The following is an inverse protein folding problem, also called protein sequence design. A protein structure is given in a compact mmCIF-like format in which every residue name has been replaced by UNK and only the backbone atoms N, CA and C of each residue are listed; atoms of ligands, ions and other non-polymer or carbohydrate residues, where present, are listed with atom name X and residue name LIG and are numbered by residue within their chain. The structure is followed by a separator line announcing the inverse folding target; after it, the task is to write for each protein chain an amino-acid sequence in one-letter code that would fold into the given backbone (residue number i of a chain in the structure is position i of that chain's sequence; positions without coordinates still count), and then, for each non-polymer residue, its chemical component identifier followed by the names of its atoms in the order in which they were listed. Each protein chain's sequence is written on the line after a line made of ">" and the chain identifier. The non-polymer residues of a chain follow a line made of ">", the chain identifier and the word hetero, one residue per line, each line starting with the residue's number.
data_IF_686348415550
#
_entry.id   IF_686348415550
#
_cell.length_a   1.000
_cell.length_b   1.000
_cell.length_c   1.000
_cell.angle_alpha   90.00
_cell.angle_beta   90.00
_cell.angle_gamma   90.00
#
_symmetry.space_group_name_H-M   'P 1'
#
loop_
_entity.id
_entity.type
_entity.pdbx_description
1 polymer ?
#
# COMPACT_ATOMS: atom_id res chain seq x y z
N UNK A 1 -18.63 12.17 20.79
CA UNK A 1 -18.20 10.77 19.71
C UNK A 1 -16.79 10.30 20.13
N UNK A 2 -16.65 8.97 19.56
CA UNK A 2 -15.60 7.82 20.33
C UNK A 2 -14.55 8.51 19.99
N UNK A 3 -14.21 9.20 18.67
CA UNK A 3 -12.75 9.29 17.74
C UNK A 3 -12.63 10.79 18.47
N UNK A 4 -12.92 11.39 18.96
CA UNK A 4 -13.11 13.38 19.12
C UNK A 4 -11.78 13.49 19.51
N UNK A 5 -11.10 13.06 20.25
CA UNK A 5 -9.73 13.25 20.81
C UNK A 5 -8.70 12.62 19.37
N UNK A 6 -8.97 11.74 18.92
CA UNK A 6 -8.18 11.40 17.82
C UNK A 6 -8.15 12.41 17.05
N UNK A 7 -9.45 12.81 16.41
CA UNK A 7 -9.58 13.58 15.60
C UNK A 7 -8.68 14.95 15.53
N UNK A 8 -9.48 15.58 16.74
CA UNK A 8 -8.68 16.84 17.06
C UNK A 8 -7.03 16.41 17.07
N UNK A 9 -6.10 15.45 17.73
CA UNK A 9 -4.95 15.57 17.01
C UNK A 9 -4.92 14.83 15.92
N UNK A 10 -5.06 14.40 15.13
CA UNK A 10 -4.75 14.65 13.61
C UNK A 10 -4.95 15.64 13.52
N UNK A 11 -5.84 16.49 13.57
CA UNK A 11 -5.82 17.98 12.90
C UNK A 11 -4.61 18.98 13.17
N UNK A 12 -3.84 18.79 13.88
CA UNK A 12 -2.89 19.37 14.31
C UNK A 12 -1.60 19.35 13.43
N UNK A 13 -1.82 17.89 12.57
CA UNK A 13 -0.86 17.69 11.85
C UNK A 13 -0.92 17.36 9.93
N UNK A 14 -1.75 18.30 9.72
CA UNK A 14 -2.27 18.62 8.22
C UNK A 14 -1.17 18.26 7.01
N UNK A 15 -0.21 18.59 7.21
CA UNK A 15 1.06 18.24 6.43
C UNK A 15 1.51 16.76 6.51
N UNK A 16 0.69 16.29 7.63
CA UNK A 16 1.75 14.66 7.50
C UNK A 16 0.71 13.88 6.97
N UNK A 17 -0.16 14.45 6.19
CA UNK A 17 -0.96 13.40 5.70
C UNK A 17 -1.61 14.03 4.09
N UNK A 18 -2.06 13.16 3.19
CA UNK A 18 -2.97 13.70 1.99
C UNK A 18 -4.33 13.55 2.60
N UNK A 19 -4.96 13.82 1.55
CA UNK A 19 -6.87 14.27 1.55
C UNK A 19 -7.30 12.70 1.86
N UNK A 20 -7.49 12.28 3.51
CA UNK A 20 -8.07 11.27 3.20
C UNK A 20 -9.60 11.11 3.22
N UNK A 21 -10.61 9.87 3.36
CA UNK A 21 -11.69 9.58 2.48
C UNK A 21 -12.41 8.68 3.81
N UNK A 22 -13.90 9.24 4.05
CA UNK A 22 -14.67 8.44 4.58
C UNK A 22 -15.14 7.49 3.86
N UNK A 23 -15.08 6.66 4.75
CA UNK A 23 -16.44 5.42 3.87
C UNK A 23 -17.77 6.14 3.96
N UNK A 24 -18.82 5.75 2.78
CA UNK A 24 -19.92 6.22 3.09
C UNK A 24 -20.45 5.60 4.20
N UNK A 25 -22.00 6.08 4.36
CA UNK A 25 -22.87 5.55 5.12
C UNK A 25 -23.48 4.00 4.96
N UNK A 26 -24.12 4.25 3.31
CA UNK A 26 -24.50 3.30 2.26
C UNK A 26 -23.57 2.10 2.25
N UNK A 27 -22.42 2.27 2.15
CA UNK A 27 -21.15 1.16 2.10
C UNK A 27 -21.01 0.35 3.79
N UNK A 28 -21.34 1.41 5.01
CA UNK A 28 -20.74 0.61 6.10
C UNK A 28 -21.78 -0.20 6.45
N UNK A 29 -23.27 0.00 5.45
CA UNK A 29 -24.62 -0.56 5.94
C UNK A 29 -24.31 -1.92 5.33
N UNK A 30 -23.79 -1.59 3.72
CA UNK A 30 -24.03 -3.09 3.18
C UNK A 30 -22.80 -3.71 3.63
N UNK A 31 -21.10 -3.69 4.21
CA UNK A 31 -20.56 -4.44 4.86
C UNK A 31 -21.12 -5.36 6.35
N UNK A 32 -22.15 -4.12 6.71
CA UNK A 32 -22.73 -5.30 7.93
C UNK A 32 -23.10 -6.26 7.37
N UNK A 33 -24.55 -6.41 6.51
CA UNK A 33 -24.80 -6.89 5.53
C UNK A 33 -24.24 -8.10 5.04
N UNK A 34 -23.64 -7.67 4.36
CA UNK A 34 -22.55 -9.34 3.80
C UNK A 34 -21.20 -9.40 5.05
N UNK A 35 -21.25 -9.04 6.10
CA UNK A 35 -20.44 -10.21 6.93
C UNK A 35 -21.64 -10.83 7.87
N UNK A 36 -22.62 -10.06 7.75
CA UNK A 36 -23.70 -10.98 9.18
C UNK A 36 -23.77 -10.28 10.62
N UNK A 37 -22.87 -9.09 10.84
CA UNK A 37 -22.08 -8.64 11.73
C UNK A 37 -22.60 -7.12 11.74
N UNK A 38 -23.04 -6.79 12.87
CA UNK A 38 -23.21 -4.71 13.62
C UNK A 38 -22.27 -4.73 13.89
N UNK A 39 -21.46 -3.57 13.19
CA UNK A 39 -20.30 -2.40 14.20
C UNK A 39 -20.54 -1.89 15.02
N UNK A 40 -19.61 -1.92 16.32
CA UNK A 40 -19.95 -1.12 17.11
C UNK A 40 -20.12 0.35 16.72
N UNK A 41 -20.49 1.54 16.90
CA UNK A 41 -20.50 2.57 17.46
C UNK A 41 -19.28 3.32 16.90
N UNK A 42 -17.80 3.10 17.82
CA UNK A 42 -16.85 3.67 17.59
C UNK A 42 -16.12 2.96 16.35
N UNK A 43 -16.27 1.80 16.25
CA UNK A 43 -15.82 1.42 14.82
C UNK A 43 -16.32 1.99 13.56
N UNK A 44 -17.95 1.84 13.49
CA UNK A 44 -18.70 2.45 12.64
C UNK A 44 -18.22 4.22 12.46
N UNK A 45 -17.91 5.02 13.24
CA UNK A 45 -17.29 6.23 13.55
C UNK A 45 -16.22 6.24 12.82
N UNK A 46 -15.34 5.67 13.15
CA UNK A 46 -14.28 5.41 12.54
C UNK A 46 -14.19 5.16 10.95
N UNK A 47 -14.84 4.11 10.45
CA UNK A 47 -15.00 3.92 9.36
C UNK A 47 -15.53 5.05 8.38
N UNK A 48 -16.92 5.99 9.06
CA UNK A 48 -17.14 7.32 8.77
C UNK A 48 -16.05 8.09 8.68
N UNK A 49 -15.02 8.42 8.90
CA UNK A 49 -13.96 9.21 9.54
C UNK A 49 -12.66 8.91 8.32
N UNK A 50 -12.01 7.91 8.74
CA UNK A 50 -11.02 7.20 7.68
C UNK A 50 -11.40 6.08 6.71
N UNK A 51 -12.48 5.56 6.90
CA UNK A 51 -12.48 4.12 6.60
C UNK A 51 -12.58 3.81 5.39
N UNK A 52 -12.43 5.00 4.12
CA UNK A 52 -11.82 4.36 2.49
C UNK A 52 -10.68 4.69 1.88
N UNK A 53 -9.99 5.59 2.71
CA UNK A 53 -8.35 5.98 2.78
C UNK A 53 -7.90 6.69 3.67
N UNK A 54 -6.88 6.63 4.35
CA UNK A 54 -6.10 7.25 5.41
C UNK A 54 -5.19 8.82 5.46
N UNK A 55 -5.09 8.60 3.56
CA UNK A 55 -3.90 9.48 3.14
C UNK A 55 -2.74 9.33 3.60
N UNK A 56 -2.32 8.10 3.88
CA UNK A 56 -1.47 7.43 4.04
C UNK A 56 -1.42 7.15 5.96
N UNK A 57 -2.15 7.96 6.49
CA UNK A 57 -1.82 7.76 8.30
C UNK A 57 -1.62 6.71 8.59
N UNK A 58 -2.52 5.78 8.08
CA UNK A 58 -2.21 4.13 8.50
C UNK A 58 -2.14 3.32 7.36
N UNK A 59 -1.23 3.47 6.48
CA UNK A 59 -0.48 2.92 5.54
C UNK A 59 0.02 1.27 6.92
N UNK A 60 -0.15 0.16 6.19
CA UNK A 60 0.16 -1.13 6.87
C UNK A 60 -0.87 -1.31 7.82
N UNK A 61 -1.51 -0.44 7.96
CA UNK A 61 -2.81 -1.02 8.99
C UNK A 61 -4.34 -1.64 8.43
N UNK A 62 -4.39 -3.03 7.98
CA UNK A 62 -5.46 -2.89 7.43
C UNK A 62 -6.98 -3.12 8.05
N UNK A 63 -6.93 -1.77 8.41
CA UNK A 63 -8.41 -1.27 9.08
C UNK A 63 -9.42 -0.71 8.05
N UNK A 64 -9.35 -0.46 6.86
CA UNK A 64 -10.21 0.48 6.08
C UNK A 64 -10.79 -0.57 5.61
N UNK A 65 -12.04 0.07 5.05
CA UNK A 65 -13.20 -0.98 5.02
C UNK A 65 -13.18 -2.10 3.30
N UNK A 66 -12.07 -1.53 2.46
CA UNK A 66 -11.23 -2.45 1.88
C UNK A 66 -10.55 -3.30 1.98
N UNK A 67 -10.34 -3.36 3.19
CA UNK A 67 -9.56 -4.54 3.55
C UNK A 67 -9.90 -5.33 4.70
N UNK A 68 -11.50 -4.89 4.74
CA UNK A 68 -12.13 -5.90 5.95
C UNK A 68 -12.80 -7.24 5.19
N UNK A 69 -13.28 -7.46 3.94
CA UNK A 69 -13.68 -8.47 3.22
C UNK A 69 -12.61 -9.33 3.42
N UNK A 70 -11.71 -8.70 3.16
CA UNK A 70 -10.28 -9.92 2.92
C UNK A 70 -9.66 -10.21 3.64
N UNK A 71 -9.49 -9.30 5.15
CA UNK A 71 -9.18 -9.91 6.06
C UNK A 71 -10.32 -11.50 7.01
N UNK A 72 -11.46 -10.75 6.54
CA UNK A 72 -12.78 -12.16 7.10
C UNK A 72 -12.22 -13.47 6.31
N UNK A 73 -12.35 -13.03 5.14
CA UNK A 73 -12.15 -14.18 3.94
C UNK A 73 -10.96 -14.99 4.50
N UNK A 74 -9.86 -14.51 4.26
CA UNK A 74 -8.36 -14.89 4.93
C UNK A 74 -8.68 -15.91 6.32
N UNK A 75 -9.58 -14.98 7.21
CA UNK A 75 -9.51 -15.66 8.61
C UNK A 75 -10.43 -16.83 8.59
N UNK A 76 -11.26 -16.81 7.75
CA UNK A 76 -12.04 -17.97 7.59
C UNK A 76 -11.57 -19.07 6.45
N UNK A 77 -10.14 -18.98 6.02
CA UNK A 77 -9.70 -20.11 5.05
C UNK A 77 -10.57 -19.92 3.63
N UNK A 78 -11.38 -18.92 3.58
CA UNK A 78 -11.92 -18.85 2.23
C UNK A 78 -10.76 -18.52 1.28
N UNK A 79 -9.46 -18.33 1.16
CA UNK A 79 -8.51 -17.53 1.23
C UNK A 79 -7.41 -18.49 1.25
N UNK A 80 -7.18 -19.84 0.21
CA UNK A 80 -6.08 -20.52 -0.04
C UNK A 80 -5.21 -20.24 -0.57
N UNK A 81 -4.51 -19.20 -0.38
CA UNK A 81 -3.56 -18.37 -0.76
C UNK A 81 -2.23 -19.79 -0.52
N UNK A 82 -1.49 -20.21 -1.51
CA UNK A 82 -0.80 -21.61 -1.36
C UNK A 82 0.13 -22.16 -0.32
N UNK A 83 -0.18 -22.72 0.59
CA UNK A 83 0.98 -23.13 1.48
C UNK A 83 -0.01 -24.41 2.47
N UNK A 84 0.35 -25.36 2.88
CA UNK A 84 -0.05 -26.84 3.40
C UNK A 84 -0.35 -26.47 4.66
N UNK A 85 0.04 -25.67 5.35
CA UNK A 85 -0.27 -25.70 6.92
C UNK A 85 -1.69 -24.96 7.15
N UNK A 86 -2.54 -25.77 7.78
CA UNK A 86 -3.48 -25.82 8.64
C UNK A 86 -4.29 -24.49 9.07
N UNK A 87 -4.48 -23.79 8.14
CA UNK A 87 -4.98 -22.42 9.46
C UNK A 87 -6.37 -22.96 9.39
N UNK A 88 -7.29 -24.33 9.27
CA UNK A 88 -8.97 -24.72 9.95
C UNK A 88 -8.56 -24.68 11.44
N UNK A 89 -7.59 -25.00 11.79
CA UNK A 89 -7.16 -24.67 13.49
C UNK A 89 -7.65 -22.71 14.02
N UNK A 90 -7.27 -21.99 13.12
CA UNK A 90 -7.68 -20.53 13.53
C UNK A 90 -8.82 -20.32 13.69
N UNK A 91 -9.78 -20.60 12.52
CA UNK A 91 -11.27 -20.33 12.12
C UNK A 91 -11.65 -20.94 12.88
N UNK A 92 -11.81 -22.40 13.39
CA UNK A 92 -12.34 -22.74 14.85
C UNK A 92 -12.16 -22.25 16.02
N UNK A 93 -11.39 -21.64 16.11
CA UNK A 93 -10.98 -20.84 17.92
C UNK A 93 -11.41 -19.06 18.00
N UNK A 94 -11.36 -18.68 16.32
CA UNK A 94 -12.51 -17.18 16.71
C UNK A 94 -13.95 -17.34 17.16
N UNK A 95 -14.37 -16.33 18.01
CA UNK A 95 -15.89 -16.13 18.51
C UNK A 95 -16.36 -16.26 16.75
N UNK A 96 -17.56 -16.20 16.47
CA UNK A 96 -18.70 -16.47 15.66
C UNK A 96 -18.93 -14.88 15.10
N UNK A 97 -18.68 -13.80 16.28
CA UNK A 97 -19.15 -12.48 16.26
C UNK A 97 -17.48 -11.88 15.91
N UNK A 98 -16.56 -12.24 15.67
CA UNK A 98 -15.28 -11.73 15.75
C UNK A 98 -15.46 -10.82 14.26
N UNK A 99 -14.68 -9.31 14.56
CA UNK A 99 -14.37 -8.87 13.05
C UNK A 99 -12.73 -8.40 13.52
N UNK A 100 -12.19 -8.76 12.11
CA UNK A 100 -10.33 -8.98 12.42
C UNK A 100 -10.63 -7.31 11.33
N UNK A 101 -10.26 -6.99 12.09
CA UNK A 101 -9.91 -5.08 11.88
C UNK A 101 -8.41 -4.52 11.73
N UNK A 102 -7.46 -5.11 12.21
CA UNK A 102 -6.09 -4.96 11.77
C UNK A 102 -5.42 -6.56 11.50
N UNK A 103 -4.56 -6.08 10.57
CA UNK A 103 -3.32 -7.33 10.18
C UNK A 103 -2.31 -6.77 9.70
N UNK A 104 -1.28 -7.69 9.74
CA UNK A 104 0.23 -7.14 9.55
C UNK A 104 1.01 -8.72 9.19
N UNK A 105 0.87 -8.59 7.77
CA UNK A 105 1.27 -9.82 7.45
C UNK A 105 0.61 -11.24 7.41
N UNK A 106 1.26 -12.39 8.06
CA UNK A 106 0.09 -13.92 8.07
C UNK A 106 0.26 -14.49 9.47
N UNK A 107 1.22 -13.43 10.14
CA UNK A 107 0.85 -14.08 11.73
C UNK A 107 1.17 -13.17 12.53
N UNK A 108 0.31 -12.28 12.47
CA UNK A 108 -0.38 -11.22 13.31
C UNK A 108 -2.04 -10.06 13.02
N UNK A 109 -2.37 -10.68 13.57
CA UNK A 109 -3.78 -9.78 13.37
C UNK A 109 -4.66 -9.43 14.40
N UNK A 110 -5.35 -8.64 14.61
CA UNK A 110 -6.29 -7.74 15.53
C UNK A 110 -7.86 -7.88 15.72
N UNK A 111 -8.34 -8.04 16.46
CA UNK A 111 -9.54 -8.41 16.22
C UNK A 111 -10.92 -7.72 17.38
N UNK A 112 -11.68 -7.81 17.12
CA UNK A 112 -12.83 -7.38 18.50
C UNK A 112 -14.08 -8.52 17.87
N UNK A 113 -15.05 -8.25 18.72
CA UNK A 113 -16.59 -8.89 18.94
C UNK A 113 -17.34 -7.69 18.99
N UNK A 114 -17.71 -7.72 18.03
CA UNK A 114 -19.34 -7.04 17.65
C UNK A 114 -20.54 -6.68 18.30
N UNK A 115 -20.73 -7.45 19.26
CA UNK A 115 -21.09 -7.94 20.71
C UNK A 115 -21.18 -6.89 21.88
N UNK A 116 -19.66 -6.84 21.64
CA UNK A 116 -18.97 -6.81 23.19
C UNK A 116 -19.41 -4.99 23.61
N UNK A 117 -20.20 -4.24 23.01
CA UNK A 117 -20.18 -2.97 23.85
C UNK A 117 -19.91 -1.84 22.57
N UNK A 118 -20.45 -0.51 22.74
CA UNK A 118 -19.81 0.10 21.36
C UNK A 118 -18.84 0.58 21.47
N UNK A 119 -17.74 0.46 22.33
CA UNK A 119 -16.04 0.63 22.06
C UNK A 119 -15.55 -0.91 22.35
N UNK A 120 -15.49 -1.85 21.61
CA UNK A 120 -15.33 -3.01 22.21
C UNK A 120 -13.54 -3.49 22.46
N UNK A 121 -13.28 -4.06 23.75
CA UNK A 121 -12.10 -5.03 23.58
C UNK A 121 -11.86 -5.21 22.46
N UNK A 122 -10.15 -4.68 22.81
CA UNK A 122 -9.48 -5.34 21.20
C UNK A 122 -8.38 -6.55 21.33
N UNK A 123 -8.36 -7.65 20.94
CA UNK A 123 -7.72 -8.96 21.40
C UNK A 123 -6.59 -8.98 20.33
N UNK A 124 -6.03 -9.50 20.61
CA UNK A 124 -4.67 -9.78 19.54
C UNK A 124 -4.08 -11.28 19.43
N UNK A 125 -3.75 -11.88 18.02
CA UNK A 125 -3.49 -12.82 17.68
C UNK A 125 -1.85 -13.06 17.20
N UNK A 126 -1.33 -13.68 17.50
CA UNK A 126 0.34 -13.85 17.34
C UNK A 126 0.62 -14.70 16.74
N UNK A 127 1.28 -15.42 16.02
CA UNK A 127 1.68 -16.84 15.41
C UNK A 127 3.42 -16.62 16.48
N UNK A 128 3.47 -17.62 17.47
CA UNK A 128 4.76 -18.22 18.35
C UNK A 128 5.28 -19.15 17.88
N UNK A 129 6.35 -19.69 17.56
CA UNK A 129 7.03 -20.85 16.58
C UNK A 129 6.79 -22.35 17.64
N UNK A 130 6.79 -22.20 19.00
CA UNK A 130 6.82 -23.01 20.21
C UNK A 130 5.66 -22.88 21.23
N UNK A 131 4.63 -22.25 21.08
CA UNK A 131 3.47 -22.17 21.98
C UNK A 131 1.91 -22.16 20.92
N UNK A 132 0.95 -23.05 21.45
CA UNK A 132 -0.29 -22.76 20.83
C UNK A 132 -0.77 -21.78 20.50
N UNK A 133 -1.40 -21.75 19.84
CA UNK A 133 -1.90 -20.27 18.92
C UNK A 133 -3.13 -19.92 19.98
N UNK A 134 -3.16 -18.84 20.94
CA UNK A 134 -4.43 -17.91 21.15
C UNK A 134 -4.01 -16.64 21.63
N UNK A 135 -5.10 -16.25 21.17
CA UNK A 135 -5.52 -14.61 21.31
C UNK A 135 -5.28 -14.26 22.44
N UNK A 136 -5.31 -13.40 22.96
CA UNK A 136 -5.01 -12.36 24.09
C UNK A 136 -5.75 -10.79 24.24
N UNK A 137 -6.34 -10.55 25.67
CA UNK A 137 -6.89 -9.10 25.69
C UNK A 137 -5.79 -8.49 25.31
N UNK A 138 -5.64 -7.35 24.36
CA UNK A 138 -4.54 -6.25 24.44
C UNK A 138 -4.90 -5.72 25.66
N UNK A 139 -5.72 -5.83 26.58
CA UNK A 139 -6.18 -4.21 27.47
C UNK A 139 -6.48 -2.63 26.76
N UNK A 140 -6.68 -2.70 25.62
CA UNK A 140 -7.21 -1.80 25.10
C UNK A 140 -8.38 -2.02 24.56
N UNK A 141 -9.59 -0.97 24.42
CA UNK A 141 -10.58 -0.52 23.50
C UNK A 141 -10.11 -0.69 22.09
N UNK A 142 -11.04 -0.67 21.28
CA UNK A 142 -10.97 -0.31 20.16
C UNK A 142 -10.74 1.40 19.59
N UNK A 143 -10.81 2.16 20.70
CA UNK A 143 -10.79 3.31 20.19
C UNK A 143 -9.24 4.17 20.47
N UNK A 144 -8.93 3.47 21.45
CA UNK A 144 -7.52 3.24 22.36
C UNK A 144 -6.43 2.61 21.88
N UNK A 145 -6.84 1.09 20.94
CA UNK A 145 -6.16 0.92 20.06
C UNK A 145 -6.02 1.98 18.75
N UNK A 146 -6.46 2.38 18.12
CA UNK A 146 -6.42 3.16 17.31
C UNK A 146 -5.73 4.69 17.49
N UNK A 147 -5.90 5.20 18.56
CA UNK A 147 -5.33 6.31 18.93
C UNK A 147 -3.77 6.32 19.41
N UNK A 148 -3.15 4.71 19.65
CA UNK A 148 -2.06 4.77 19.93
C UNK A 148 -1.37 4.41 18.36
N UNK A 149 -1.84 2.85 17.18
CA UNK A 149 -1.62 3.42 15.73
C UNK A 149 -1.51 4.50 15.37
N UNK A 150 -2.30 5.50 15.58
CA UNK A 150 -2.42 6.79 14.61
C UNK A 150 -1.05 7.47 15.32
N UNK A 151 -0.76 7.72 16.37
CA UNK A 151 0.21 8.21 17.47
C UNK A 151 1.40 7.66 16.91
N UNK A 152 1.73 5.94 16.98
CA UNK A 152 2.71 5.63 16.18
C UNK A 152 3.29 5.79 14.73
N UNK A 153 2.34 5.92 14.38
CA UNK A 153 2.31 6.37 12.43
C UNK A 153 2.81 7.87 12.38
N UNK A 154 2.25 8.84 13.13
CA UNK A 154 2.64 10.27 13.10
C UNK A 154 3.89 10.55 13.27
N UNK A 155 4.27 9.70 14.04
CA UNK A 155 5.64 9.61 14.73
C UNK A 155 6.79 9.03 13.91
N UNK A 156 6.47 8.02 13.35
CA UNK A 156 6.95 7.45 12.00
C UNK A 156 7.32 8.63 10.86
N UNK A 157 6.34 8.87 11.02
CA UNK A 157 6.00 9.90 9.75
C UNK A 157 6.85 10.91 9.97
N UNK A 158 6.42 11.82 11.15
CA UNK A 158 7.43 13.05 11.62
C UNK A 158 8.57 12.74 11.60
N UNK A 159 9.19 11.70 12.33
CA UNK A 159 10.73 11.12 11.88
C UNK A 159 11.41 11.14 10.83
N UNK A 160 10.50 10.20 10.04
CA UNK A 160 10.62 10.46 7.89
C UNK A 160 10.87 12.00 7.69
N UNK A 161 9.84 12.67 7.97
CA UNK A 161 9.70 13.89 7.27
C UNK A 161 11.23 14.86 7.86
N UNK A 162 11.65 14.89 8.92
CA UNK A 162 12.24 15.19 9.52
C UNK A 162 13.73 14.57 8.75
N UNK A 163 14.19 13.14 8.39
CA UNK A 163 15.20 12.65 7.80
C UNK A 163 15.20 13.28 6.36
N UNK A 164 14.01 13.44 5.77
CA UNK A 164 13.42 13.92 4.34
C UNK A 164 13.93 15.84 4.32
N UNK A 165 13.57 16.31 5.37
CA UNK A 165 13.81 17.57 5.48
C UNK A 165 15.29 17.84 5.10
N UNK A 166 15.91 17.01 6.65
CA UNK A 166 17.61 17.00 6.54
C UNK A 166 18.17 16.37 5.20
N UNK A 167 17.78 15.59 4.23
CA UNK A 167 18.39 15.38 2.81
C UNK A 167 19.13 16.80 2.47
N UNK A 168 20.48 16.71 2.38
CA UNK A 168 21.21 16.61 1.34
C UNK A 168 21.18 15.24 0.48
N UNK A 169 20.79 15.24 -0.94
CA UNK A 169 21.02 14.01 -1.44
C UNK A 169 21.74 12.73 -0.75
N UNK A 170 21.52 11.70 -0.12
CA UNK A 170 22.07 10.83 0.39
C UNK A 170 23.15 10.43 -0.29
N UNK A 171 24.16 9.50 0.03
CA UNK A 171 25.81 9.12 -0.93
C UNK A 171 24.68 8.35 -1.79
N UNK A 172 25.03 8.23 -2.91
CA UNK A 172 24.54 7.81 -4.06
C UNK A 172 22.83 8.24 -4.66
N UNK A 173 22.74 9.56 -4.36
CA UNK A 173 21.21 9.90 -5.11
C UNK A 173 19.77 9.64 -4.75
N UNK A 174 19.15 9.59 -5.53
CA UNK A 174 17.68 9.84 -5.05
C UNK A 174 17.05 8.16 -4.77
N UNK A 175 17.93 6.91 -5.04
CA UNK A 175 17.54 5.83 -4.83
C UNK A 175 18.98 5.11 -4.39
N UNK A 176 20.00 5.46 -3.53
CA UNK A 176 20.51 5.50 -2.99
C UNK A 176 20.25 4.48 -1.64
N UNK A 177 18.85 4.50 -1.11
CA UNK A 177 19.04 3.60 -0.11
C UNK A 177 17.81 1.90 -0.93
N UNK A 178 17.53 2.67 -2.74
CA UNK A 178 16.62 0.89 -2.99
C UNK A 178 18.23 0.58 -3.67
N UNK A 179 19.45 0.96 -3.69
CA UNK A 179 20.57 0.83 -4.49
C UNK A 179 20.94 -0.44 -3.04
N UNK A 180 21.06 0.62 -2.12
CA UNK A 180 21.79 -0.46 -1.19
C UNK A 180 21.15 -1.72 -1.03
N UNK A 181 19.80 -1.59 -0.61
CA UNK A 181 18.89 -2.86 -0.13
C UNK A 181 18.70 -3.84 -0.86
N UNK A 182 18.85 -3.18 -2.36
CA UNK A 182 19.10 -4.21 -3.77
C UNK A 182 20.30 -5.07 -3.64
N UNK A 183 21.71 -4.43 -3.69
CA UNK A 183 23.18 -4.63 -3.53
C UNK A 183 22.96 -5.75 -1.86
N UNK A 184 22.13 -5.88 -1.25
CA UNK A 184 22.10 -6.40 0.03
C UNK A 184 21.20 -7.88 -0.48
N UNK A 185 20.45 -7.99 -1.38
CA UNK A 185 19.97 -8.89 -2.17
C UNK A 185 21.06 -9.76 -3.25
N UNK A 186 21.84 -9.50 -3.83
CA UNK A 186 22.05 -9.36 -5.33
C UNK A 186 22.97 -10.74 -5.07
N UNK A 187 23.14 -11.61 -4.37
CA UNK A 187 23.46 -13.39 -4.19
C UNK A 187 22.54 -13.85 -4.14
N UNK A 188 21.16 -13.28 -4.11
CA UNK A 188 20.00 -14.35 -4.64
C UNK A 188 19.31 -13.91 -6.06
N UNK A 189 19.94 -13.24 -6.62
CA UNK A 189 19.48 -12.92 -8.06
C UNK A 189 19.49 -13.64 -9.17
N UNK A 190 18.69 -14.01 -10.13
CA UNK A 190 19.10 -15.28 -11.27
C UNK A 190 19.78 -14.54 -12.09
N UNK A 191 20.52 -12.76 -12.25
CA UNK A 191 20.83 -12.37 -13.52
C UNK A 191 21.51 -11.22 -13.53
N UNK A 192 21.97 -10.36 -14.06
CA UNK A 192 22.86 -9.37 -14.10
C UNK A 192 21.81 -8.29 -14.43
N UNK A 193 22.17 -6.81 -13.86
CA UNK A 193 21.65 -5.92 -14.19
C UNK A 193 21.70 -4.74 -15.34
N UNK A 194 21.52 -4.09 -16.20
CA UNK A 194 21.60 -3.21 -17.11
C UNK A 194 21.04 -2.39 -16.99
N UNK A 195 21.41 -0.85 -17.05
CA UNK A 195 21.09 0.18 -17.53
C UNK A 195 21.07 0.55 -18.50
N UNK A 196 19.80 1.74 -19.11
CA UNK A 196 20.01 2.59 -20.18
C UNK A 196 21.30 3.80 -20.05
N UNK A 197 21.72 3.48 -21.07
CA UNK A 197 22.90 5.08 -21.38
C UNK A 197 21.97 6.46 -21.11
N UNK A 198 22.73 7.31 -21.25
CA UNK A 198 22.35 8.77 -21.11
C UNK A 198 21.80 8.89 -22.60
N UNK A 199 22.26 8.59 -23.80
CA UNK A 199 21.75 8.64 -25.11
C UNK A 199 21.06 8.23 -24.79
N UNK A 200 20.31 6.49 -24.88
CA UNK A 200 19.22 6.44 -24.52
C UNK A 200 17.44 7.41 -23.74
N UNK A 201 18.05 7.95 -22.71
CA UNK A 201 17.37 8.78 -22.16
C UNK A 201 16.95 9.75 -22.49
N UNK A 202 18.29 10.32 -23.25
CA UNK A 202 18.11 11.50 -23.57
C UNK A 202 17.04 11.27 -25.16
N UNK A 203 17.43 10.47 -25.60
CA UNK A 203 16.52 9.93 -27.16
C UNK A 203 15.12 10.11 -26.63
N UNK A 204 14.72 9.07 -25.34
CA UNK A 204 13.36 8.99 -24.81
C UNK A 204 12.77 10.48 -23.90
N UNK A 205 13.24 11.20 -24.02
CA UNK A 205 12.98 12.65 -23.16
C UNK A 205 12.86 13.72 -24.43
N UNK A 206 13.58 13.73 -25.95
CA UNK A 206 13.28 13.93 -26.73
C UNK A 206 11.80 13.39 -27.62
N UNK A 207 11.61 12.47 -27.10
CA UNK A 207 10.53 11.84 -28.17
C UNK A 207 8.94 12.32 -27.18
N UNK A 208 9.49 12.29 -25.97
CA UNK A 208 8.45 12.52 -24.52
C UNK A 208 8.31 14.24 -24.81
N UNK A 209 9.03 15.21 -25.52
CA UNK A 209 9.54 16.24 -25.79
C UNK A 209 9.37 17.23 -24.42
N UNK A 210 9.48 16.51 -23.21
CA UNK A 210 9.70 16.81 -21.37
C UNK A 210 11.32 16.09 -21.29
N UNK A 211 11.79 16.28 -20.17
CA UNK A 211 12.62 15.80 -19.24
C UNK A 211 11.85 14.68 -18.27
N UNK A 212 12.48 13.90 -18.32
CA UNK A 212 11.89 12.71 -16.86
C UNK A 212 12.63 13.49 -15.42
N UNK A 213 12.24 13.14 -14.58
CA UNK A 213 12.37 13.67 -13.04
C UNK A 213 13.62 12.97 -12.75
N UNK A 214 14.71 13.30 -11.92
CA UNK A 214 15.98 12.81 -11.71
C UNK A 214 15.61 11.78 -10.72
N UNK A 215 14.93 11.22 -10.29
CA UNK A 215 14.72 9.50 -9.74
C UNK A 215 14.20 8.87 -10.56
N UNK A 216 13.68 9.08 -11.43
CA UNK A 216 13.05 8.22 -12.54
C UNK A 216 14.38 8.12 -13.50
N UNK A 217 15.22 9.14 -14.01
CA UNK A 217 16.23 9.20 -14.66
C UNK A 217 17.11 7.93 -14.09
N UNK A 218 17.47 8.51 -12.70
CA UNK A 218 18.48 7.31 -12.21
C UNK A 218 17.80 5.90 -11.91
N UNK A 219 16.73 5.78 -11.98
CA UNK A 219 16.35 4.48 -12.33
C UNK A 219 16.64 3.51 -13.68
N UNK A 220 16.14 4.28 -14.24
CA UNK A 220 16.60 3.77 -15.47
C UNK A 220 17.79 3.82 -15.76
N UNK A 221 18.80 4.39 -15.62
CA UNK A 221 20.36 4.63 -15.41
C UNK A 221 20.87 3.28 -15.14
N UNK A 222 20.07 2.99 -13.99
CA UNK A 222 20.61 1.62 -12.88
C UNK A 222 19.82 0.25 -13.88
N UNK A 223 18.81 -0.08 -14.13
CA UNK A 223 17.85 -1.40 -14.32
C UNK A 223 16.88 -1.36 -15.76
N UNK A 224 17.31 0.27 -16.64
CA UNK A 224 16.57 0.25 -17.88
C UNK A 224 16.26 -0.57 -18.56
N UNK A 225 17.07 -1.62 -18.96
CA UNK A 225 17.65 -2.90 -20.00
C UNK A 225 17.17 -4.20 -18.98
N UNK A 226 17.66 -4.63 -18.07
CA UNK A 226 17.51 -5.50 -16.97
C UNK A 226 17.88 -5.57 -15.48
N UNK A 227 16.80 -6.33 -15.24
CA UNK A 227 16.75 -5.83 -13.95
C UNK A 227 16.46 -7.48 -12.58
N UNK A 228 17.06 -7.99 -13.39
CA UNK A 228 17.40 -10.11 -12.97
C UNK A 228 16.01 -10.23 -11.73
N UNK A 229 14.79 -9.64 -12.72
CA UNK A 229 13.50 -10.44 -12.13
C UNK A 229 12.76 -9.83 -10.92
N UNK A 230 13.02 -8.66 -10.03
CA UNK A 230 13.08 -8.09 -9.01
C UNK A 230 12.10 -6.99 -10.14
N UNK A 231 11.36 -6.22 -9.58
CA UNK A 231 10.42 -5.11 -9.77
C UNK A 231 10.23 -5.02 -11.41
N UNK A 232 9.61 -6.41 -11.58
CA UNK A 232 8.86 -6.44 -13.06
C UNK A 232 7.69 -5.90 -13.24
N UNK A 233 6.86 -5.40 -12.29
CA UNK A 233 5.71 -4.54 -12.57
C UNK A 233 6.22 -3.14 -13.37
N UNK A 234 7.35 -2.71 -12.56
CA UNK A 234 7.63 -1.17 -13.36
C UNK A 234 7.71 -1.21 -14.87
N UNK A 235 7.15 -0.53 -15.46
CA UNK A 235 7.68 0.09 -17.11
C UNK A 235 8.78 1.01 -16.87
N UNK A 236 10.53 -0.18 -17.05
CA UNK A 236 11.81 1.02 -16.77
C UNK A 236 12.34 0.30 -17.81
N UNK A 237 11.95 -0.31 -19.19
CA UNK A 237 12.56 -0.38 -20.25
C UNK A 237 11.42 0.43 -21.59
N UNK A 238 12.49 0.73 -22.67
CA UNK A 238 11.98 1.60 -23.46
C UNK A 238 10.88 1.25 -24.16
N UNK A 239 11.13 -0.63 -24.71
CA UNK A 239 10.59 -1.62 -25.18
C UNK A 239 8.64 -1.33 -24.51
N UNK A 240 8.72 -1.49 -22.85
CA UNK A 240 7.60 -1.26 -22.39
C UNK A 240 7.32 -0.07 -22.53
N UNK A 241 7.87 1.05 -21.94
CA UNK A 241 7.50 2.21 -21.94
C UNK A 241 6.26 3.13 -22.53
N UNK A 242 6.97 2.88 -23.89
CA UNK A 242 5.92 3.61 -24.95
C UNK A 242 4.84 2.90 -25.30
N UNK A 243 4.50 2.07 -25.46
CA UNK A 243 3.77 1.31 -25.67
C UNK A 243 2.29 1.48 -24.18
N UNK A 244 3.03 1.47 -22.99
CA UNK A 244 2.31 1.34 -21.77
C UNK A 244 1.66 2.82 -21.20
N UNK A 245 2.19 4.45 -22.22
CA UNK A 245 1.81 5.36 -22.51
C UNK A 245 0.58 5.44 -22.68
N UNK A 246 0.44 4.27 -24.44
CA UNK A 246 -0.93 4.65 -25.09
C UNK A 246 -2.08 3.78 -24.68
N UNK A 247 -1.61 2.48 -24.08
CA UNK A 247 -2.61 1.53 -23.52
C UNK A 247 -3.06 1.94 -22.21
N UNK A 248 -2.76 2.76 -21.25
CA UNK A 248 -3.59 3.41 -20.11
C UNK A 248 -4.22 4.74 -20.76
N UNK A 249 -4.18 5.27 -21.71
CA UNK A 249 -4.88 5.92 -22.26
C UNK A 249 -5.82 5.38 -22.64
N UNK A 250 -5.61 4.63 -24.18
CA UNK A 250 -6.85 3.55 -24.61
C UNK A 250 -7.59 2.85 -23.66
N UNK A 251 -7.32 2.37 -22.22
CA UNK A 251 -7.95 1.69 -21.02
C UNK A 251 -9.26 2.72 -20.55
N UNK A 252 -8.19 3.55 -20.05
CA UNK A 252 -9.68 4.44 -19.26
C UNK A 252 -10.44 5.04 -20.44
N UNK A 253 -10.25 5.29 -21.59
CA UNK A 253 -11.34 5.33 -22.85
C UNK A 253 -12.55 4.64 -23.35
N UNK A 254 -11.52 2.85 -23.49
CA UNK A 254 -12.62 1.85 -23.40
C UNK A 254 -13.80 1.36 -22.66
N UNK A 255 -13.24 1.71 -21.35
CA UNK A 255 -13.81 1.40 -20.04
C UNK A 255 -14.99 2.77 -19.73
N UNK A 256 -15.15 3.39 -20.51
CA UNK A 256 -15.70 4.89 -20.35
C UNK A 256 -16.02 5.60 -19.32
N UNK A 257 -14.82 5.20 -18.59
CA UNK A 257 -14.39 6.04 -17.27
C UNK A 257 -14.66 7.80 -17.60
N UNK A 258 -15.10 8.11 -16.73
CA UNK A 258 -15.17 9.52 -16.86
C UNK A 258 -14.32 10.30 -16.06
N UNK A 259 -12.76 9.67 -16.15
CA UNK A 259 -11.73 10.40 -15.89
C UNK A 259 -10.35 10.69 -16.69
N UNK A 260 -9.84 11.15 -17.02
CA UNK A 260 -8.32 11.44 -18.10
C UNK A 260 -7.18 11.96 -17.60
N UNK A 261 -6.02 10.77 -18.01
CA UNK A 261 -4.81 11.26 -17.38
C UNK A 261 -4.56 12.71 -18.07
N UNK A 262 -3.68 13.26 -16.42
CA UNK A 262 -3.33 14.76 -17.08
C UNK A 262 -2.47 14.48 -18.37
N UNK A 263 -2.09 15.57 -18.65
CA UNK A 263 -1.19 16.06 -20.33
C UNK A 263 -0.04 16.09 -19.71
N UNK A 264 0.44 15.78 -19.11
CA UNK A 264 1.82 15.76 -17.79
C UNK A 264 1.92 14.24 -17.66
N UNK A 265 1.21 13.50 -17.57
CA UNK A 265 1.07 12.34 -16.49
C UNK A 265 2.18 11.34 -17.35
N UNK A 266 2.98 10.33 -16.83
CA UNK A 266 3.77 9.74 -17.04
C UNK A 266 3.75 8.58 -16.50
N UNK A 267 3.28 7.46 -17.01
CA UNK A 267 2.59 5.49 -16.72
C UNK A 267 3.95 5.59 -17.07
N UNK A 268 4.19 4.71 -15.30
CA UNK A 268 5.68 3.87 -15.28
C UNK A 268 5.77 2.53 -14.73
N UNK A 269 4.07 2.36 -14.35
CA UNK A 269 4.03 0.99 -13.63
C UNK A 269 2.67 0.27 -13.91
N UNK A 270 2.32 -0.76 -14.18
CA UNK A 270 0.97 -1.63 -14.35
C UNK A 270 1.22 -2.73 -13.46
N UNK A 271 0.03 -2.71 -12.48
CA UNK A 271 -0.41 -4.44 -12.20
C UNK A 271 -1.88 -4.97 -12.88
N UNK A 272 -1.29 -6.19 -13.35
CA UNK A 272 -2.79 -6.54 -13.72
C UNK A 272 -3.41 -5.92 -15.35
N UNK A 273 -4.03 -6.03 -15.86
CA UNK A 273 -4.96 -5.50 -16.96
C UNK A 273 -5.49 -4.20 -16.99
N UNK A 274 -5.81 -3.93 -15.56
CA UNK A 274 -6.77 -2.35 -15.69
C UNK A 274 -6.04 -1.66 -14.10
N UNK A 275 -4.93 -1.59 -13.74
CA UNK A 275 -4.08 -0.90 -12.84
C UNK A 275 -2.77 -0.35 -13.45
N UNK A 276 -2.79 0.98 -13.44
CA UNK A 276 -1.29 1.64 -13.22
C UNK A 276 -1.38 2.42 -12.48
N UNK A 277 0.39 2.89 -12.17
CA UNK A 277 0.80 3.83 -11.32
C UNK A 277 1.06 4.97 -12.18
N UNK A 278 1.17 5.89 -12.20
CA UNK A 278 1.70 7.30 -13.37
C UNK A 278 2.41 8.57 -11.94
N UNK A 279 3.15 9.53 -12.70
CA UNK A 279 3.81 10.25 -11.87
C UNK A 279 3.54 11.51 -12.79
N UNK A 280 3.55 13.17 -12.04
CA UNK A 280 3.36 13.93 -13.32
C UNK A 280 4.52 14.61 -13.58
N UNK A 281 5.08 14.81 -14.74
CA UNK A 281 6.29 15.73 -15.10
C UNK A 281 6.69 16.94 -14.45
N UNK A 282 5.91 17.34 -13.85
CA UNK A 282 5.80 18.87 -13.69
C UNK A 282 6.25 19.41 -12.45
N UNK A 283 5.93 17.60 -11.09
CA UNK A 283 5.82 17.84 -9.71
C UNK A 283 7.49 17.67 -9.25
N UNK A 284 8.64 18.20 -10.10
CA UNK A 284 9.97 17.42 -9.09
C UNK A 284 10.45 16.45 -9.84
N UNK A 285 11.32 16.21 -8.88
CA UNK A 285 12.40 15.68 -9.49
C UNK A 285 12.29 14.45 -8.74
N UNK A 286 11.98 14.25 -7.35
CA UNK A 286 11.26 12.89 -7.16
C UNK A 286 9.97 13.27 -6.83
N UNK A 287 8.90 13.06 -8.01
CA UNK A 287 7.54 13.50 -7.58
C UNK A 287 6.59 12.31 -7.05
N UNK A 288 5.44 13.14 -6.80
CA UNK A 288 4.48 11.85 -6.25
C UNK A 288 4.20 10.78 -7.17
N UNK A 289 3.23 9.60 -6.99
CA UNK A 289 3.24 8.70 -7.39
C UNK A 289 1.08 8.69 -7.09
N UNK A 290 0.49 8.64 -8.29
CA UNK A 290 -0.88 8.39 -8.47
C UNK A 290 -0.92 6.92 -8.92
N UNK A 291 -2.36 6.77 -8.86
CA UNK A 291 -2.64 5.43 -9.55
C UNK A 291 -4.08 5.12 -9.71
N UNK A 292 -4.40 4.45 -11.00
CA UNK A 292 -5.77 4.33 -11.22
C UNK A 292 -6.23 2.76 -10.23
N UNK A 293 -6.97 2.48 -9.66
CA UNK A 293 -7.68 1.10 -9.38
C UNK A 293 -9.03 0.82 -10.34
N UNK A 294 -8.94 -0.09 -11.00
CA UNK A 294 -10.17 -0.39 -11.64
C UNK A 294 -11.48 -0.69 -10.42
N UNK A 295 -11.48 0.12 -10.34
CA UNK A 295 -13.12 0.43 -9.23
C UNK A 295 -14.69 1.05 -9.75
N UNK A 296 -15.12 0.20 -10.27
CA UNK A 296 -16.06 0.70 -11.41
C UNK A 296 -17.06 1.81 -11.12
N UNK A 297 -17.02 1.54 -9.79
CA UNK A 297 -18.12 2.78 -8.49
C UNK A 297 -17.44 4.35 -8.26
N UNK A 298 -16.12 4.37 -8.23
CA UNK A 298 -15.31 5.54 -8.17
C UNK A 298 -14.04 5.71 -8.76
N UNK A 299 -14.19 6.36 -10.09
CA UNK A 299 -13.51 6.60 -10.98
C UNK A 299 -12.50 7.96 -11.01
N UNK A 300 -11.29 7.44 -10.12
CA UNK A 300 -10.32 8.76 -10.21
C UNK A 300 -8.59 8.19 -9.80
N UNK A 301 -8.12 9.21 -9.75
CA UNK A 301 -6.26 8.47 -9.61
C UNK A 301 -6.53 9.33 -8.00
N UNK A 302 -6.14 7.51 -7.19
CA UNK A 302 -5.63 7.73 -5.97
C UNK A 302 -3.91 8.17 -5.65
N UNK A 303 -3.66 8.70 -4.44
CA UNK A 303 -2.18 9.02 -4.14
C UNK A 303 -2.02 7.95 -3.84
N UNK A 304 -1.03 7.43 -4.04
CA UNK A 304 -0.13 5.83 -3.89
C UNK A 304 1.38 6.72 -3.16
N UNK A 305 2.20 7.13 -2.91
CA UNK A 305 3.48 7.30 -2.65
C UNK A 305 3.80 9.26 -2.65
N UNK A 306 4.25 9.88 -1.78
CA UNK A 306 5.20 11.09 -1.72
C UNK A 306 6.15 11.58 -3.07
N UNK A 307 7.13 10.34 -3.15
CA UNK A 307 8.17 10.41 -4.02
C UNK A 307 8.11 8.95 -4.52
N UNK A 308 8.34 8.98 -5.50
CA UNK A 308 8.86 7.93 -6.54
C UNK A 308 9.80 7.49 -6.41
N UNK A 309 11.14 7.86 -5.60
CA UNK A 309 11.77 6.69 -4.65
C UNK A 309 11.25 6.20 -3.52
N UNK A 310 10.35 6.56 -3.00
CA UNK A 310 9.60 5.37 -1.84
C UNK A 310 8.92 4.87 -2.64
N UNK A 311 8.21 4.78 -3.43
CA UNK A 311 7.40 4.36 -4.26
C UNK A 311 8.25 2.88 -4.88
N UNK A 312 9.01 2.92 -5.68
CA UNK A 312 10.46 2.11 -5.78
C UNK A 312 10.82 0.86 -4.77
N UNK A 313 11.42 1.70 -3.73
CA UNK A 313 11.32 1.00 -2.71
C UNK A 313 10.58 0.18 -2.14
N UNK A 314 9.58 0.12 -1.40
CA UNK A 314 8.04 -0.78 -1.53
C UNK A 314 8.02 -1.76 -2.20
N UNK A 315 7.97 -1.03 -3.97
CA UNK A 315 7.89 -2.74 -4.89
C UNK A 315 9.25 -3.26 -5.03
N UNK A 316 10.73 -2.74 -4.44
CA UNK A 316 11.37 -3.44 -4.14
C UNK A 316 11.46 -4.42 -2.94
N UNK A 317 10.66 -4.06 -1.94
CA UNK A 317 10.24 -5.11 -0.64
C UNK A 317 9.31 -5.87 -0.77
N UNK A 318 8.09 -5.64 -1.66
CA UNK A 318 7.03 -6.66 -2.23
C UNK A 318 7.67 -7.54 -3.44
N UNK A 319 9.04 -7.27 -3.93
CA UNK A 319 9.37 -8.16 -5.05
C UNK A 319 10.36 -9.23 -4.16
N UNK A 320 11.25 -8.83 -3.44
CA UNK A 320 11.89 -9.40 -2.37
C UNK A 320 11.28 -10.45 -1.82
N UNK A 321 9.86 -10.55 -1.03
CA UNK A 321 9.09 -11.20 -0.29
C UNK A 321 8.29 -12.06 -1.03
N UNK A 322 8.46 -11.99 -2.42
CA UNK A 322 7.39 -12.94 -3.15
C UNK A 322 8.85 -13.75 -3.59
N UNK A 323 9.84 -13.61 -4.28
CA UNK A 323 11.21 -14.01 -4.34
C UNK A 323 11.13 -14.87 -3.13
N UNK A 324 11.50 -14.58 -2.12
CA UNK A 324 11.58 -15.62 -0.61
C UNK A 324 10.74 -16.47 -1.13
N UNK A 325 9.27 -16.36 -1.25
CA UNK A 325 8.44 -17.64 -1.19
C UNK A 325 8.57 -18.51 -2.36
N UNK A 326 9.26 -18.36 -3.42
CA UNK A 326 9.35 -19.17 -4.58
C UNK A 326 10.85 -20.06 -4.00
N UNK A 327 11.55 -19.49 -3.08
CA UNK A 327 13.06 -20.15 -2.84
C UNK A 327 12.54 -20.99 -1.53
N UNK A 328 11.42 -21.67 -0.79
CA UNK A 328 11.24 -21.86 0.34
C UNK A 328 11.08 -23.66 -0.54
N UNK A 329 11.79 -24.51 -0.05
CA UNK A 329 11.13 -25.93 -0.51
C UNK A 329 10.10 -26.74 -0.38
N UNK A 330 9.25 -26.93 -1.53
CA UNK A 330 7.70 -27.46 -1.21
C UNK A 330 7.48 -28.45 -0.31
#
# INVERSE_FOLDING_TARGET
>A
MYLDRVQARVRQYPQLYGRWQPCYPSWANWLEQQLGLRFPPAYREFLLWLGHWSGGLLDGISCCWMHLEFNQRWARGDLVEQEPLRLPTLVNALPPDALIFWREGYDRFAFFRSGEGDDPPVYSWQRLADKPSAWEPTGKSFVTFIEQELEQALRRRAALEEALTRRTLPPGGYLGRVRARYEAMAGLLPGPIEGCSEQEIAELERILRRRLPAAYRELLLWLGHHHSGLLGELAISTDTLLPLQKQARAWLQADRVPIRLPDDAFVFYQRYESAFGFFRLSEGEDPPVYGHLDDPRQPRFDWWHRHLSDFVMAQLEESIALAERRCLPQ
#
